data_IF_718488165013
#
_entry.id   IF_718488165013
#
_cell.length_a   1.000
_cell.length_b   1.000
_cell.length_c   1.000
_cell.angle_alpha   90.00
_cell.angle_beta   90.00
_cell.angle_gamma   90.00
#
_symmetry.space_group_name_H-M   'P 1'
#
loop_
_entity.id
_entity.type
_entity.pdbx_description
1 polymer ?
#
# COMPACT_ATOMS: atom_id res chain seq x y z
N UNK A 1 49.30 -46.46 -22.30
CA UNK A 1 48.21 -46.85 -21.88
C UNK A 1 47.88 -47.26 -19.98
N UNK A 2 47.17 -46.36 -20.07
CA UNK A 2 47.00 -45.96 -18.20
C UNK A 2 46.17 -47.16 -17.19
N UNK A 3 46.61 -47.23 -16.32
CA UNK A 3 45.95 -47.89 -15.47
C UNK A 3 45.41 -46.83 -14.54
N UNK A 4 44.30 -47.27 -13.77
CA UNK A 4 42.99 -46.25 -12.95
C UNK A 4 44.07 -45.73 -11.86
N UNK A 5 43.41 -44.93 -11.09
CA UNK A 5 42.78 -45.40 -9.81
C UNK A 5 41.32 -44.86 -9.21
N UNK A 6 40.80 -45.47 -8.53
CA UNK A 6 39.44 -45.11 -7.93
C UNK A 6 39.86 -43.54 -6.63
N UNK A 7 38.11 -42.67 -6.89
CA UNK A 7 38.28 -41.62 -5.93
C UNK A 7 37.73 -41.73 -4.37
N UNK A 8 38.13 -41.98 -3.29
CA UNK A 8 37.97 -42.03 -1.80
C UNK A 8 36.68 -41.18 -1.42
N UNK A 9 35.96 -41.96 -0.39
CA UNK A 9 34.80 -40.76 -0.05
C UNK A 9 35.21 -40.06 1.07
N UNK A 10 35.37 -38.67 0.93
CA UNK A 10 35.82 -38.11 2.37
C UNK A 10 34.38 -37.53 3.19
N UNK A 11 34.94 -37.79 4.46
CA UNK A 11 34.25 -37.61 5.35
C UNK A 11 33.19 -36.55 5.97
N UNK A 12 32.15 -36.95 6.01
CA UNK A 12 30.48 -35.58 6.07
C UNK A 12 31.64 -34.81 7.38
N UNK A 13 30.91 -33.53 7.33
CA UNK A 13 31.63 -32.23 8.13
C UNK A 13 30.50 -32.11 8.99
N UNK A 14 30.24 -32.52 10.32
CA UNK A 14 29.54 -32.34 11.10
C UNK A 14 29.45 -30.56 11.82
N UNK A 15 28.01 -30.31 11.39
CA UNK A 15 28.24 -28.55 11.65
C UNK A 15 28.26 -28.84 13.41
N UNK A 16 29.78 -27.79 13.56
CA UNK A 16 29.90 -27.31 15.06
C UNK A 16 29.84 -25.70 15.12
N UNK A 17 28.91 -25.24 16.24
CA UNK A 17 28.51 -24.63 16.56
C UNK A 17 30.03 -22.98 16.41
N UNK A 18 29.49 -22.16 15.79
CA UNK A 18 30.44 -21.04 16.13
C UNK A 18 30.94 -20.42 17.08
N UNK A 19 32.18 -20.57 17.68
CA UNK A 19 33.09 -19.70 18.93
C UNK A 19 33.04 -18.56 17.74
N UNK A 20 32.58 -17.42 19.51
CA UNK A 20 32.84 -15.65 19.39
C UNK A 20 34.10 -15.65 19.50
N UNK A 21 34.65 -14.66 18.38
CA UNK A 21 36.32 -14.24 18.36
C UNK A 21 36.22 -12.83 17.97
N UNK A 22 36.31 -12.23 19.13
CA UNK A 22 36.63 -10.81 19.08
C UNK A 22 37.93 -10.12 18.13
N UNK A 23 37.99 -10.10 16.87
CA UNK A 23 39.27 -9.28 16.17
C UNK A 23 38.44 -8.36 16.02
N UNK A 24 39.26 -6.97 15.78
CA UNK A 24 39.34 -5.88 15.25
C UNK A 24 40.40 -5.84 13.75
N UNK A 25 39.49 -5.34 12.98
CA UNK A 25 40.26 -5.09 11.24
C UNK A 25 41.13 -3.39 11.21
N UNK A 26 42.04 -3.48 11.33
CA UNK A 26 42.92 -2.18 10.89
C UNK A 26 42.77 -2.16 9.51
N UNK A 27 42.34 -1.10 8.71
CA UNK A 27 42.61 -0.84 7.34
C UNK A 27 43.32 0.50 7.22
N UNK A 28 44.52 0.47 6.58
CA UNK A 28 45.47 1.48 6.18
C UNK A 28 44.76 2.50 5.00
N UNK A 29 44.77 3.79 5.40
CA UNK A 29 44.85 4.45 3.59
C UNK A 29 46.07 5.44 3.63
N UNK A 30 46.32 5.57 2.17
CA UNK A 30 47.57 6.26 2.00
C UNK A 30 48.43 7.69 2.35
N UNK A 31 47.24 8.14 3.76
CA UNK A 31 47.36 9.61 3.97
C UNK A 31 47.71 9.12 5.85
N UNK A 32 48.91 9.01 6.04
CA UNK A 32 48.92 8.49 7.40
C UNK A 32 48.22 9.31 9.04
N UNK A 33 46.97 9.21 9.40
CA UNK A 33 46.34 9.15 10.49
C UNK A 33 45.66 7.74 10.67
N UNK A 34 45.89 7.33 11.81
CA UNK A 34 44.85 6.60 12.53
C UNK A 34 43.68 6.49 12.73
N UNK A 35 42.37 5.70 12.05
CA UNK A 35 41.21 6.27 12.84
C UNK A 35 41.13 4.39 13.86
N UNK A 36 40.73 4.36 14.77
CA UNK A 36 40.61 3.33 15.50
C UNK A 36 38.59 3.55 15.15
N UNK A 37 37.69 2.62 14.69
CA UNK A 37 36.63 2.39 14.21
C UNK A 37 36.46 1.20 15.78
N UNK A 38 35.87 1.83 17.16
CA UNK A 38 35.21 1.25 17.84
C UNK A 38 34.20 0.22 17.44
N UNK A 39 33.57 -0.53 17.57
CA UNK A 39 32.72 -1.58 16.54
C UNK A 39 31.81 -1.42 17.56
N UNK A 40 30.79 -0.60 16.66
CA UNK A 40 29.29 -0.25 16.98
C UNK A 40 28.60 -1.43 17.43
N UNK A 41 28.48 -1.61 18.63
CA UNK A 41 27.47 -2.78 19.56
C UNK A 41 26.10 -3.04 18.09
N UNK A 42 26.40 -4.49 18.22
CA UNK A 42 25.16 -4.84 16.74
C UNK A 42 24.20 -4.88 18.15
N UNK A 43 23.39 -3.84 17.79
CA UNK A 43 21.99 -4.28 18.62
C UNK A 43 20.81 -5.53 17.76
N UNK A 44 20.95 -6.45 18.17
CA UNK A 44 20.12 -7.35 17.62
C UNK A 44 18.87 -6.88 17.45
N UNK A 45 18.41 -6.81 15.96
CA UNK A 45 16.70 -6.32 15.49
C UNK A 45 16.12 -7.18 15.51
N UNK A 46 16.29 -8.15 15.84
CA UNK A 46 14.98 -9.41 16.13
C UNK A 46 14.78 -9.46 17.81
N UNK A 47 15.24 -8.55 18.79
CA UNK A 47 14.66 -8.34 20.15
C UNK A 47 13.83 -7.06 20.11
N UNK A 48 13.78 -6.14 19.68
CA UNK A 48 12.52 -5.37 19.45
C UNK A 48 10.66 -5.27 19.26
N UNK A 49 10.80 -6.70 19.20
CA UNK A 49 9.41 -6.78 18.93
C UNK A 49 8.56 -7.14 19.01
N UNK A 50 8.86 -7.50 20.90
CA UNK A 50 7.87 -7.83 22.19
C UNK A 50 8.54 -6.79 23.26
N UNK A 51 7.65 -5.82 23.28
CA UNK A 51 8.11 -4.21 24.15
C UNK A 51 7.04 -4.19 24.95
N UNK A 52 5.99 -4.57 24.89
CA UNK A 52 4.65 -4.22 25.50
C UNK A 52 4.86 -4.74 26.81
N UNK A 53 5.05 -4.16 27.94
CA UNK A 53 4.95 -4.62 29.51
C UNK A 53 4.15 -6.16 29.91
N UNK A 54 4.19 -6.63 30.77
CA UNK A 54 3.68 -7.71 30.70
C UNK A 54 2.21 -6.73 31.87
N UNK A 55 2.57 -6.08 32.63
CA UNK A 55 1.54 -5.02 33.20
C UNK A 55 0.21 -4.61 32.58
N UNK A 56 1.00 -4.06 30.88
CA UNK A 56 -0.30 -3.54 30.05
C UNK A 56 -0.96 -5.50 29.57
N UNK A 57 0.41 -5.91 29.20
CA UNK A 57 -0.83 -7.06 28.59
C UNK A 57 -1.91 -8.12 29.42
N UNK A 58 -1.39 -8.29 30.84
CA UNK A 58 -2.13 -8.95 31.76
C UNK A 58 -3.22 -7.73 32.78
N UNK A 59 -3.24 -6.94 32.37
CA UNK A 59 -4.29 -5.90 33.06
C UNK A 59 -5.80 -6.90 32.78
N UNK A 60 -5.95 -7.31 33.64
CA UNK A 60 -7.58 -7.90 33.60
C UNK A 60 -8.73 -6.67 33.24
N UNK A 61 -9.09 -5.20 33.76
CA UNK A 61 -9.73 -4.71 33.90
C UNK A 61 -9.69 -3.99 32.15
N UNK A 62 -8.53 -3.80 31.62
CA UNK A 62 -8.21 -3.75 30.13
C UNK A 62 -8.46 -4.64 29.30
N UNK A 63 -8.33 -6.21 30.00
CA UNK A 63 -8.83 -7.23 28.79
C UNK A 63 -9.98 -7.22 28.73
N UNK A 64 -10.93 -7.28 29.79
CA UNK A 64 -12.25 -7.41 30.15
C UNK A 64 -12.94 -5.90 28.51
N UNK A 65 -12.54 -5.02 28.77
CA UNK A 65 -12.95 -3.50 27.99
C UNK A 65 -12.26 -4.41 26.27
N UNK A 66 -11.43 -4.61 26.13
CA UNK A 66 -11.11 -5.27 24.92
C UNK A 66 -12.41 -6.07 24.32
N UNK A 67 -12.79 -7.15 25.11
CA UNK A 67 -14.31 -7.90 25.17
C UNK A 67 -15.02 -7.24 24.14
N UNK A 68 -15.08 -5.95 24.12
CA UNK A 68 -16.72 -5.70 23.86
C UNK A 68 -16.15 -4.98 22.40
N UNK A 69 -15.07 -5.35 21.81
CA UNK A 69 -14.67 -4.88 20.21
C UNK A 69 -14.62 -6.24 19.58
N UNK A 70 -14.85 -6.49 18.74
CA UNK A 70 -15.01 -7.36 17.94
C UNK A 70 -13.93 -8.83 17.33
N UNK A 71 -13.97 -9.83 18.17
CA UNK A 71 -12.93 -10.94 18.32
C UNK A 71 -12.24 -11.31 16.62
N UNK A 72 -12.72 -11.08 15.72
CA UNK A 72 -12.17 -11.27 14.47
C UNK A 72 -11.36 -10.24 14.09
N UNK A 73 -11.32 -9.22 14.86
CA UNK A 73 -10.36 -8.28 13.76
C UNK A 73 -9.31 -7.33 15.39
N UNK A 74 -8.39 -7.34 14.70
CA UNK A 74 -7.04 -6.71 15.65
C UNK A 74 -6.70 -5.40 15.68
N UNK A 75 -7.23 -4.81 16.76
CA UNK A 75 -7.34 -3.09 17.00
C UNK A 75 -5.90 -2.94 17.19
N UNK A 76 -4.86 -4.19 18.02
CA UNK A 76 -3.69 -3.75 18.95
C UNK A 76 -3.78 -2.79 19.61
N UNK A 77 -4.89 -2.88 20.62
CA UNK A 77 -5.21 -1.80 21.45
C UNK A 77 -4.17 -2.05 22.92
N UNK A 78 -3.35 -3.13 22.92
CA UNK A 78 -2.32 -2.84 23.87
C UNK A 78 -1.03 -2.27 23.55
N UNK A 79 -1.19 -2.12 21.94
CA UNK A 79 0.33 -1.54 21.49
C UNK A 79 -0.07 -0.15 21.45
N UNK A 80 -1.23 -0.33 21.19
CA UNK A 80 -1.55 1.25 21.37
C UNK A 80 -1.84 2.02 22.73
N UNK A 81 -1.87 1.71 23.84
CA UNK A 81 -1.85 2.17 25.00
C UNK A 81 -0.07 2.00 25.38
N UNK A 82 0.51 0.92 25.11
CA UNK A 82 2.08 0.99 25.23
C UNK A 82 2.39 2.66 24.59
N UNK A 83 2.17 2.51 23.87
CA UNK A 83 2.72 3.84 23.00
C UNK A 83 2.25 5.10 23.03
N UNK A 84 1.26 5.39 23.44
CA UNK A 84 0.81 6.43 24.13
C UNK A 84 1.30 6.82 25.41
N UNK A 85 1.60 5.56 26.23
CA UNK A 85 2.38 6.15 27.38
C UNK A 85 3.60 6.34 27.05
N UNK A 86 4.13 5.27 26.10
CA UNK A 86 6.00 5.84 26.02
C UNK A 86 6.47 6.92 25.54
N UNK A 87 5.20 7.57 25.27
CA UNK A 87 5.55 8.88 24.38
C UNK A 87 5.13 10.43 25.22
N UNK A 88 4.44 9.72 26.15
CA UNK A 88 3.70 10.23 27.60
C UNK A 88 2.49 11.45 27.09
N UNK A 89 1.83 11.02 25.35
CA UNK A 89 1.18 11.64 25.10
C UNK A 89 -0.27 11.93 25.47
N UNK A 90 -0.91 13.19 25.39
CA UNK A 90 -1.51 14.05 26.17
C UNK A 90 -3.07 13.98 25.08
N UNK A 91 -2.84 14.52 23.72
CA UNK A 91 -3.96 14.32 23.04
C UNK A 91 -4.02 13.50 22.14
N UNK A 92 -4.70 12.84 21.54
CA UNK A 92 -4.75 11.10 20.59
C UNK A 92 -5.60 11.64 19.61
N UNK A 93 -5.76 11.70 18.18
CA UNK A 93 -6.33 11.61 17.08
C UNK A 93 -6.54 10.49 16.97
N UNK A 94 -7.76 9.77 16.81
CA UNK A 94 -8.42 8.32 16.28
C UNK A 94 -8.92 8.90 14.89
N UNK A 95 -7.81 8.77 14.18
CA UNK A 95 -8.11 8.44 12.16
C UNK A 95 -8.43 6.47 11.89
N UNK A 96 -10.02 6.69 11.56
CA UNK A 96 -10.77 5.23 11.22
C UNK A 96 -11.07 5.72 9.65
N UNK A 97 -11.05 4.79 8.95
CA UNK A 97 -12.25 4.72 7.69
C UNK A 97 -13.33 4.01 8.27
N UNK A 98 -14.92 4.82 7.27
CA UNK A 98 -15.81 4.82 8.01
C UNK A 98 -16.20 3.29 8.40
N UNK A 99 -15.62 2.35 7.75
CA UNK A 99 -16.59 0.81 8.00
C UNK A 99 -15.92 0.80 9.86
N UNK A 100 -14.81 1.50 10.54
CA UNK A 100 -14.63 1.37 11.41
C UNK A 100 -15.00 2.39 12.60
N UNK A 101 -15.41 3.56 11.90
CA UNK A 101 -15.78 4.48 13.28
C UNK A 101 -16.82 4.70 13.95
N UNK A 102 -17.41 2.89 14.03
CA UNK A 102 -18.47 2.36 15.12
C UNK A 102 -17.94 2.43 16.30
N UNK A 103 -16.71 1.90 15.87
CA UNK A 103 -15.77 1.22 17.36
C UNK A 103 -15.00 2.28 17.78
N UNK A 104 -15.02 3.45 17.14
CA UNK A 104 -14.45 4.94 17.58
C UNK A 104 -14.76 5.34 19.29
N UNK A 105 -15.89 5.21 19.76
CA UNK A 105 -15.81 6.06 20.76
C UNK A 105 -15.83 4.61 21.87
N UNK A 106 -15.69 3.22 21.67
CA UNK A 106 -15.39 1.93 23.03
C UNK A 106 -13.89 2.64 22.93
N UNK A 107 -12.99 2.66 21.51
CA UNK A 107 -11.56 2.84 21.00
C UNK A 107 -10.74 3.80 22.40
N UNK A 108 -11.81 5.08 22.31
CA UNK A 108 -11.74 6.48 23.09
C UNK A 108 -11.91 6.45 24.50
N UNK A 109 -12.92 5.75 24.99
CA UNK A 109 -13.14 5.08 26.29
C UNK A 109 -11.67 4.47 26.74
N UNK A 110 -11.78 3.43 26.40
CA UNK A 110 -10.44 2.59 26.53
C UNK A 110 -8.75 3.14 26.81
N UNK A 111 -8.91 3.92 26.00
CA UNK A 111 -7.53 5.00 26.02
C UNK A 111 -7.85 5.78 27.07
N UNK A 112 -8.95 6.54 27.26
CA UNK A 112 -8.87 7.89 28.31
C UNK A 112 -8.88 6.80 29.55
N UNK A 113 -9.23 5.90 29.58
CA UNK A 113 -9.34 5.01 31.08
C UNK A 113 -7.94 4.64 31.88
N UNK A 114 -7.49 4.10 30.46
CA UNK A 114 -6.37 3.35 30.59
C UNK A 114 -5.17 4.13 30.40
N UNK A 115 -5.06 5.30 29.70
CA UNK A 115 -3.79 6.48 29.71
C UNK A 115 -3.81 7.71 30.18
N UNK A 116 -4.85 7.63 30.58
CA UNK A 116 -5.43 9.42 30.73
C UNK A 116 -4.80 10.42 29.71
N UNK A 117 -5.43 10.16 28.70
CA UNK A 117 -5.07 11.02 27.39
C UNK A 117 -6.40 11.75 27.41
N UNK A 118 -6.74 12.67 26.42
CA UNK A 118 -7.62 13.02 25.95
C UNK A 118 -7.65 12.52 24.66
N UNK A 119 -8.54 12.08 24.01
CA UNK A 119 -9.20 11.51 22.59
C UNK A 119 -10.23 12.56 21.57
N UNK A 120 -9.34 12.62 20.75
CA UNK A 120 -9.92 13.35 19.56
C UNK A 120 -10.16 12.28 18.50
N UNK A 121 -11.85 11.84 17.92
CA UNK A 121 -12.19 11.10 16.76
C UNK A 121 -12.16 12.13 15.60
N UNK A 122 -11.34 11.49 14.49
CA UNK A 122 -11.35 12.21 13.47
C UNK A 122 -12.77 11.92 12.60
N UNK A 123 -13.40 12.92 12.12
CA UNK A 123 -14.67 12.76 12.02
C UNK A 123 -14.64 12.99 9.97
N UNK A 124 -13.46 13.40 9.42
CA UNK A 124 -13.33 13.29 8.09
C UNK A 124 -13.10 12.09 7.52
N UNK A 125 -13.79 12.28 6.61
CA UNK A 125 -13.07 10.53 5.58
C UNK A 125 -11.94 10.56 5.36
N UNK A 126 -11.66 8.82 5.84
CA UNK A 126 -10.11 8.36 5.32
C UNK A 126 -10.63 7.10 4.45
N UNK A 127 -10.09 7.69 3.43
CA UNK A 127 -10.13 6.85 1.65
C UNK A 127 -9.34 5.60 1.97
N UNK A 128 -8.00 5.63 2.52
CA UNK A 128 -7.29 4.79 2.75
C UNK A 128 -5.62 5.61 2.88
N UNK A 129 -4.71 4.39 2.88
CA UNK A 129 -3.14 4.88 3.35
C UNK A 129 -2.58 6.25 2.92
N UNK A 130 -2.87 6.74 2.17
CA UNK A 130 -2.24 8.00 1.55
C UNK A 130 -3.24 8.89 2.45
N UNK A 131 -4.31 8.92 2.92
CA UNK A 131 -4.96 9.97 3.55
C UNK A 131 -4.59 10.61 5.28
N UNK A 132 -3.60 9.89 5.44
CA UNK A 132 -3.23 10.69 7.25
C UNK A 132 -3.40 12.11 7.08
N UNK A 133 -3.83 12.49 7.96
CA UNK A 133 -4.24 13.79 8.35
C UNK A 133 -3.99 14.47 9.49
N UNK A 134 -2.27 14.10 9.45
CA UNK A 134 -1.63 14.83 10.09
C UNK A 134 -1.53 15.95 10.32
N UNK A 135 -1.87 17.41 9.74
CA UNK A 135 -1.95 18.45 9.63
C UNK A 135 -3.01 18.68 10.44
N UNK A 136 -4.49 18.24 10.15
CA UNK A 136 -5.75 18.86 11.48
C UNK A 136 -5.11 18.19 12.44
N UNK A 137 -4.81 16.75 12.59
CA UNK A 137 -4.56 16.20 14.53
C UNK A 137 -3.63 17.26 14.92
N UNK A 138 -2.33 17.95 14.25
CA UNK A 138 -1.77 18.91 15.02
C UNK A 138 -2.48 20.03 15.03
N UNK A 139 -3.00 20.57 14.38
CA UNK A 139 -4.38 21.81 14.11
C UNK A 139 -5.38 21.53 15.65
N UNK A 140 -5.53 20.65 15.96
CA UNK A 140 -6.27 20.53 17.00
C UNK A 140 -5.37 20.49 18.23
N UNK A 141 -4.25 20.45 17.77
CA UNK A 141 -3.29 20.25 19.22
C UNK A 141 -3.03 19.01 19.95
N UNK A 142 -2.94 17.71 19.26
CA UNK A 142 -2.86 16.45 19.05
C UNK A 142 -1.55 16.55 18.90
N UNK A 143 -1.08 15.83 20.33
CA UNK A 143 0.43 14.94 20.22
C UNK A 143 1.14 13.73 19.54
N UNK A 144 -0.11 12.75 19.26
CA UNK A 144 -0.42 11.53 18.48
C UNK A 144 -1.44 11.47 17.63
N UNK A 145 -1.45 10.54 16.90
CA UNK A 145 -2.72 9.79 15.74
C UNK A 145 -2.54 8.73 15.68
N UNK A 146 -3.49 7.66 16.16
CA UNK A 146 -3.53 6.12 15.52
C UNK A 146 -4.32 6.42 14.22
N UNK A 147 -3.39 5.97 13.60
CA UNK A 147 -4.50 5.68 12.20
C UNK A 147 -4.91 4.07 11.54
N UNK A 148 -5.88 3.94 11.57
CA UNK A 148 -6.70 2.03 11.56
C UNK A 148 -6.88 1.93 10.14
N UNK A 149 -6.83 0.54 10.07
CA UNK A 149 -7.00 0.16 8.71
C UNK A 149 -5.85 0.07 7.09
N UNK A 150 -4.99 0.94 7.65
CA UNK A 150 -4.28 0.67 6.61
C UNK A 150 -2.68 0.76 6.81
N UNK A 151 -2.07 -0.15 5.79
CA UNK A 151 -0.88 0.36 5.53
C UNK A 151 0.00 1.63 5.65
N UNK A 152 1.14 1.41 6.11
CA UNK A 152 1.87 2.94 5.84
C UNK A 152 2.77 3.59 4.88
N UNK A 153 1.84 3.77 4.32
CA UNK A 153 2.23 4.58 2.52
C UNK A 153 3.24 5.24 2.60
N UNK A 154 2.65 6.54 3.73
CA UNK A 154 3.14 7.44 3.72
C UNK A 154 4.04 7.39 4.88
N UNK A 155 5.61 7.16 4.55
CA UNK A 155 6.69 7.38 5.75
C UNK A 155 6.27 8.19 6.91
N UNK A 156 7.01 7.78 8.26
CA UNK A 156 6.28 8.25 9.29
C UNK A 156 7.63 9.66 9.20
N UNK A 157 8.56 9.29 9.13
CA UNK A 157 9.40 10.55 9.04
C UNK A 157 9.21 11.97 8.14
N UNK A 158 7.90 11.80 7.16
CA UNK A 158 7.51 12.75 6.41
C UNK A 158 5.78 13.60 7.60
N UNK A 159 5.73 13.07 8.52
CA UNK A 159 4.60 13.34 9.20
C UNK A 159 5.30 14.54 9.86
N UNK A 160 3.77 15.38 10.77
CA UNK A 160 4.51 16.10 11.23
C UNK A 160 4.12 16.23 12.65
N UNK A 161 3.56 15.00 13.16
CA UNK A 161 2.97 14.34 14.35
C UNK A 161 3.48 13.04 14.91
N UNK A 162 3.75 12.63 15.63
CA UNK A 162 3.81 10.92 16.18
C UNK A 162 2.90 10.33 15.89
N UNK A 163 3.08 9.35 14.51
CA UNK A 163 2.23 8.61 13.96
C UNK A 163 1.95 6.36 14.74
N UNK A 164 1.09 6.14 15.07
CA UNK A 164 1.10 4.86 15.02
C UNK A 164 -0.11 4.31 14.01
N UNK A 165 0.30 3.41 13.16
CA UNK A 165 -0.47 2.83 12.17
C UNK A 165 -0.78 1.29 12.97
N UNK A 166 -2.43 1.09 13.14
CA UNK A 166 -2.64 -0.34 13.28
C UNK A 166 -3.53 -0.77 12.37
N UNK A 167 -3.08 -1.60 11.81
CA UNK A 167 -3.47 -2.69 10.13
C UNK A 167 -4.95 -3.12 10.52
N UNK A 168 -5.49 -3.28 11.76
CA UNK A 168 -6.44 -3.86 11.87
C UNK A 168 -6.85 -5.37 11.13
N UNK A 169 -6.17 -6.02 10.84
CA UNK A 169 -5.79 -7.14 10.81
C UNK A 169 -6.97 -8.23 11.15
N UNK A 170 -7.63 -9.07 10.15
CA UNK A 170 -9.01 -10.02 10.09
C UNK A 170 -8.93 -10.95 9.86
N UNK A 171 -9.36 -11.72 11.31
CA UNK A 171 -9.14 -13.94 11.38
C UNK A 171 -10.19 -14.05 10.25
N UNK A 172 -9.75 -14.91 9.28
CA UNK A 172 -11.13 -15.83 8.33
C UNK A 172 -10.46 -17.30 8.66
N UNK A 173 -11.72 -18.11 7.88
CA UNK A 173 -11.22 -19.12 7.77
C UNK A 173 -10.41 -19.84 6.89
N UNK A 174 -9.57 -20.19 7.17
CA UNK A 174 -8.06 -20.44 5.96
C UNK A 174 -8.75 -21.95 5.29
N UNK A 175 -9.15 -22.91 6.30
CA UNK A 175 -9.79 -24.03 5.74
C UNK A 175 -10.37 -23.58 4.46
N UNK A 176 -11.50 -23.01 4.66
CA UNK A 176 -12.64 -22.93 3.97
C UNK A 176 -11.99 -22.37 2.41
N UNK A 177 -10.79 -21.28 2.39
CA UNK A 177 -10.25 -20.22 1.50
C UNK A 177 -9.40 -21.86 0.48
N UNK A 178 -8.87 -21.81 1.48
CA UNK A 178 -7.67 -23.57 0.85
C UNK A 178 -8.21 -24.53 0.23
N UNK A 179 -9.71 -25.34 0.81
CA UNK A 179 -10.68 -25.95 -0.04
C UNK A 179 -11.39 -25.56 -0.95
N UNK A 180 -11.47 -24.35 -1.04
CA UNK A 180 -11.97 -23.03 -2.44
C UNK A 180 -10.57 -23.56 -3.28
N UNK A 181 -9.41 -23.34 -3.27
CA UNK A 181 -8.87 -23.17 -4.08
C UNK A 181 -8.39 -24.01 -4.82
N UNK A 182 -8.28 -25.46 -3.71
CA UNK A 182 -8.27 -26.72 -4.42
C UNK A 182 -9.18 -27.12 -4.91
N UNK A 183 -10.59 -26.90 -4.92
CA UNK A 183 -11.65 -27.13 -6.14
C UNK A 183 -11.34 -26.70 -7.36
N UNK A 184 -11.00 -25.25 -7.39
CA UNK A 184 -10.82 -24.38 -8.46
C UNK A 184 -10.17 -24.70 -9.61
N UNK A 185 -8.52 -24.79 -9.04
CA UNK A 185 -7.34 -24.98 -9.49
C UNK A 185 -7.22 -26.32 -9.50
N UNK A 186 -6.25 -26.69 -10.49
CA UNK A 186 -5.23 -28.08 -10.65
C UNK A 186 -4.30 -27.69 -9.56
N UNK A 187 -3.52 -29.09 -9.53
CA UNK A 187 -2.69 -29.70 -8.73
C UNK A 187 -1.12 -28.56 -9.82
N UNK A 188 -0.32 -27.83 -8.62
CA UNK A 188 0.75 -27.30 -9.81
C UNK A 188 0.12 -25.49 -10.17
N UNK A 189 -0.90 -25.11 -9.98
CA UNK A 189 -1.24 -23.82 -10.89
C UNK A 189 -0.14 -23.18 -9.56
N UNK A 190 -0.46 -21.86 -10.54
CA UNK A 190 0.75 -20.52 -9.41
C UNK A 190 -0.24 -19.30 -9.66
N UNK A 191 -0.42 -19.41 -8.35
CA UNK A 191 -1.75 -18.44 -7.87
C UNK A 191 -0.86 -16.87 -7.56
N UNK A 192 -0.96 -15.89 -8.18
CA UNK A 192 -0.74 -14.80 -7.64
C UNK A 192 -1.88 -14.53 -6.62
N UNK A 193 -1.68 -14.45 -5.28
CA UNK A 193 -3.01 -14.48 -4.13
C UNK A 193 -2.44 -12.88 -3.49
N UNK A 194 -3.41 -12.25 -3.12
CA UNK A 194 -3.10 -10.68 -2.67
C UNK A 194 -4.61 -10.12 -2.06
N UNK A 195 -4.22 -9.07 -1.09
CA UNK A 195 -5.50 -8.65 -0.57
C UNK A 195 -5.32 -7.29 0.17
N UNK A 196 -6.14 -6.64 0.92
CA UNK A 196 -6.08 -5.61 1.38
C UNK A 196 -4.68 -5.95 2.52
N UNK A 197 -4.18 -5.27 3.36
CA UNK A 197 -3.21 -5.42 4.62
C UNK A 197 -4.03 -5.87 5.63
N UNK A 198 -5.24 -5.76 5.75
CA UNK A 198 -5.97 -6.40 6.73
C UNK A 198 -6.25 -8.22 6.23
N UNK A 199 -6.08 -8.84 5.16
CA UNK A 199 -5.80 -10.02 5.19
C UNK A 199 -4.59 -10.78 4.61
N UNK A 200 -3.62 -9.56 4.81
CA UNK A 200 -2.15 -10.32 4.82
C UNK A 200 -1.45 -11.46 5.31
N UNK A 201 -1.75 -11.80 6.96
CA UNK A 201 -1.50 -12.80 7.33
C UNK A 201 -2.07 -13.88 6.89
N UNK A 202 -3.15 -13.88 6.54
CA UNK A 202 -4.15 -15.15 5.90
C UNK A 202 -3.20 -15.64 4.71
N UNK A 203 -2.74 -14.02 4.00
CA UNK A 203 -2.22 -14.56 2.61
C UNK A 203 -0.68 -15.75 2.74
N UNK A 204 0.05 -15.12 3.64
CA UNK A 204 1.34 -15.79 3.75
C UNK A 204 0.96 -17.22 4.45
N UNK A 205 0.19 -17.03 5.29
CA UNK A 205 -0.28 -18.21 5.87
C UNK A 205 -0.86 -19.90 5.41
N UNK A 206 -1.56 -19.55 4.58
CA UNK A 206 -2.13 -20.34 3.56
C UNK A 206 -0.99 -20.63 2.16
N UNK A 207 -0.39 -20.39 2.08
CA UNK A 207 1.23 -20.39 1.24
C UNK A 207 1.64 -21.67 1.96
N UNK A 208 2.21 -21.48 2.96
CA UNK A 208 3.06 -22.75 3.28
C UNK A 208 2.14 -24.01 3.38
N UNK A 209 0.67 -23.90 3.92
CA UNK A 209 -0.05 -25.08 4.17
C UNK A 209 -0.22 -25.54 2.49
N UNK A 210 -0.93 -24.76 1.69
CA UNK A 210 -0.89 -25.26 0.51
C UNK A 210 0.24 -26.07 -0.38
N UNK A 211 1.51 -25.69 -0.14
CA UNK A 211 2.67 -26.66 -0.73
C UNK A 211 2.91 -27.64 0.44
N UNK A 212 2.36 -28.16 1.47
CA UNK A 212 2.27 -29.21 2.04
C UNK A 212 1.25 -30.25 2.13
N UNK A 213 -0.12 -29.76 0.91
CA UNK A 213 -1.00 -30.55 0.70
C UNK A 213 -1.27 -31.27 -0.19
N UNK A 214 -1.83 -32.23 -0.26
CA UNK A 214 -2.49 -33.49 -1.29
C UNK A 214 -2.44 -32.72 -2.77
N UNK A 215 -3.14 -31.57 -2.72
CA UNK A 215 -3.60 -31.04 -4.00
C UNK A 215 -2.49 -29.66 -3.68
N UNK A 216 -1.21 -30.00 -4.14
CA UNK A 216 -0.17 -28.57 -4.27
C UNK A 216 -0.95 -27.53 -5.30
N UNK A 217 -0.58 -26.41 -4.44
CA UNK A 217 -0.70 -25.35 -5.38
C UNK A 217 0.28 -24.31 -4.42
N UNK A 218 0.87 -23.10 -5.74
CA UNK A 218 2.02 -22.04 -5.16
C UNK A 218 1.28 -21.30 -5.10
N UNK A 219 1.14 -20.72 -4.04
CA UNK A 219 0.58 -19.42 -3.40
C UNK A 219 2.15 -18.15 -3.24
N UNK A 220 1.87 -17.65 -4.78
CA UNK A 220 2.79 -16.06 -4.70
C UNK A 220 2.24 -14.88 -4.27
N UNK A 221 2.29 -14.53 -3.29
CA UNK A 221 1.96 -13.25 -2.73
C UNK A 221 3.03 -12.08 -3.50
N UNK A 222 2.41 -10.99 -4.97
CA UNK A 222 3.13 -10.35 -5.25
C UNK A 222 3.29 -8.75 -4.93
N UNK A 223 4.47 -8.47 -4.77
CA UNK A 223 4.97 -6.85 -4.68
C UNK A 223 5.31 -6.38 -5.11
N UNK A 224 5.07 -5.02 -5.16
CA UNK A 224 4.97 -3.27 -5.40
C UNK A 224 5.92 -2.79 -4.33
N UNK A 225 6.88 -2.33 -4.20
CA UNK A 225 7.56 -1.39 -3.08
C UNK A 225 6.87 -0.24 -3.56
N UNK A 226 6.67 0.38 -2.22
CA UNK A 226 6.79 0.36 -1.02
C UNK A 226 5.46 -0.87 0.28
N UNK A 227 4.58 -1.37 -1.01
CA UNK A 227 4.02 -2.60 -0.42
C UNK A 227 4.44 -3.44 0.66
N UNK A 228 3.71 -3.71 1.16
CA UNK A 228 3.63 -5.73 1.63
C UNK A 228 3.82 -6.31 0.61
N UNK A 229 4.48 -7.82 0.64
CA UNK A 229 4.39 -8.69 -0.05
C UNK A 229 2.48 -9.30 -0.05
N UNK A 230 1.65 -9.39 -0.67
CA UNK A 230 0.47 -9.56 -0.79
C UNK A 230 -0.45 -8.87 -0.50
N UNK A 231 0.07 -7.98 -1.15
CA UNK A 231 -0.42 -6.45 -0.74
C UNK A 231 -1.30 -5.37 -1.95
N UNK A 232 -2.45 -4.79 -2.08
CA UNK A 232 -2.54 -4.32 -3.46
C UNK A 232 -2.96 -2.97 -2.89
N UNK A 233 -3.26 -2.02 -3.38
CA UNK A 233 -3.47 -0.54 -3.31
C UNK A 233 -4.71 -0.42 -4.51
N UNK A 234 -5.84 0.31 -4.44
CA UNK A 234 -6.43 0.95 -5.68
C UNK A 234 -6.13 1.72 -6.69
N UNK A 235 -4.80 1.97 -6.07
CA UNK A 235 -3.91 3.14 -6.98
C UNK A 235 -2.69 2.43 -7.09
N UNK A 236 -2.75 1.11 -6.84
CA UNK A 236 -1.23 0.28 -6.92
C UNK A 236 -1.13 -0.43 -6.56
N UNK A 237 -0.66 -1.22 -7.84
CA UNK A 237 -1.04 -2.95 -8.21
C UNK A 237 0.63 -3.43 -8.80
N UNK A 238 1.20 -4.53 -8.65
CA UNK A 238 2.33 -5.04 -8.88
C UNK A 238 1.23 -5.85 -10.75
N UNK A 239 2.55 -5.34 -11.73
CA UNK A 239 2.88 -5.96 -12.76
C UNK A 239 3.28 -7.30 -12.71
N UNK A 240 2.62 -8.12 -13.36
CA UNK A 240 2.70 -9.80 -13.33
C UNK A 240 3.08 -10.12 -14.60
N UNK A 241 3.88 -11.45 -14.71
CA UNK A 241 4.39 -12.18 -15.81
C UNK A 241 3.60 -13.54 -16.40
N UNK A 242 2.28 -13.39 -17.25
CA UNK A 242 1.44 -14.31 -17.40
C UNK A 242 2.21 -15.41 -17.47
N UNK A 243 3.49 -15.51 -18.05
CA UNK A 243 4.25 -17.01 -18.31
C UNK A 243 4.38 -17.25 -16.72
N UNK A 244 4.66 -16.88 -15.81
CA UNK A 244 4.44 -17.37 -14.70
C UNK A 244 3.56 -17.00 -13.38
N UNK A 245 2.19 -16.55 -14.19
CA UNK A 245 1.02 -17.08 -12.80
C UNK A 245 -0.03 -17.17 -14.19
N UNK A 246 -0.94 -18.05 -13.14
CA UNK A 246 -1.58 -18.62 -13.92
C UNK A 246 -3.16 -18.29 -13.71
N UNK A 247 -3.52 -17.66 -12.80
CA UNK A 247 -4.37 -16.56 -12.17
C UNK A 247 -4.12 -15.99 -10.86
N UNK A 248 -4.75 -14.82 -10.42
CA UNK A 248 -4.74 -13.74 -9.91
C UNK A 248 -5.78 -14.55 -8.81
N UNK A 249 -5.70 -14.57 -7.06
CA UNK A 249 -6.84 -13.99 -6.36
C UNK A 249 -6.99 -13.36 -5.61
N UNK A 250 -8.20 -12.31 -5.84
CA UNK A 250 -7.75 -11.29 -4.68
C UNK A 250 -8.82 -11.86 -3.50
N UNK A 251 -8.37 -11.59 -2.12
CA UNK A 251 -9.09 -12.18 -1.01
C UNK A 251 -9.47 -10.64 -0.14
N UNK A 252 -10.80 -10.72 -0.33
CA UNK A 252 -11.59 -9.39 0.45
C UNK A 252 -13.30 -9.34 -0.24
N UNK A 253 -13.37 -8.31 0.50
CA UNK A 253 -14.54 -7.77 0.04
C UNK A 253 -14.23 -6.66 -0.91
N UNK A 254 -15.42 -6.14 -1.80
CA UNK A 254 -15.33 -5.26 -2.87
C UNK A 254 -14.80 -5.72 -4.28
N UNK A 255 -14.59 -5.22 -5.07
CA UNK A 255 -13.80 -5.05 -6.20
C UNK A 255 -13.04 -3.85 -6.49
N UNK A 256 -12.95 -2.65 -5.77
CA UNK A 256 -12.22 -1.60 -6.26
C UNK A 256 -10.63 -2.02 -6.46
N UNK A 257 -9.97 -2.36 -4.83
CA UNK A 257 -8.95 -3.06 -5.09
C UNK A 257 -8.27 -4.13 -6.38
N UNK A 258 -8.97 -5.21 -6.21
CA UNK A 258 -9.05 -6.35 -7.41
C UNK A 258 -8.92 -5.19 -8.65
N UNK A 259 -9.67 -4.64 -8.93
CA UNK A 259 -9.69 -3.76 -10.17
C UNK A 259 -8.75 -3.09 -10.64
N UNK A 260 -7.61 -2.44 -9.29
CA UNK A 260 -6.37 -2.27 -9.89
C UNK A 260 -5.65 -3.07 -10.28
N UNK A 261 -5.59 -4.58 -10.38
CA UNK A 261 -4.75 -5.32 -10.79
C UNK A 261 -5.76 -6.39 -11.62
N UNK A 262 -6.50 -5.86 -11.67
CA UNK A 262 -7.32 -6.74 -13.13
C UNK A 262 -7.03 -5.53 -14.74
N UNK A 263 -6.82 -4.04 -13.89
CA UNK A 263 -6.48 -2.84 -15.39
C UNK A 263 -5.41 -2.91 -15.47
N UNK A 264 -3.83 -3.84 -14.38
CA UNK A 264 -2.97 -3.69 -14.92
C UNK A 264 -2.45 -5.23 -15.06
N UNK A 265 -2.85 -6.32 -14.83
CA UNK A 265 -2.91 -7.21 -15.83
C UNK A 265 -4.01 -7.72 -16.53
N UNK A 266 -4.69 -7.15 -17.60
CA UNK A 266 -6.00 -7.86 -18.56
C UNK A 266 -5.68 -9.12 -18.73
N UNK A 267 -4.51 -9.67 -19.22
CA UNK A 267 -4.29 -10.94 -19.83
C UNK A 267 -4.41 -12.16 -18.78
N UNK A 268 -4.16 -11.62 -17.36
CA UNK A 268 -4.73 -12.64 -16.56
C UNK A 268 -5.56 -13.14 -15.72
N UNK A 269 -6.43 -14.45 -15.60
CA UNK A 269 -7.74 -14.27 -14.79
C UNK A 269 -7.70 -14.25 -13.61
N UNK A 270 -8.86 -13.34 -13.30
CA UNK A 270 -9.15 -12.69 -12.10
C UNK A 270 -10.06 -13.39 -11.40
N UNK A 271 -10.01 -13.66 -10.10
CA UNK A 271 -10.75 -14.39 -9.10
C UNK A 271 -10.69 -13.23 -7.25
N UNK A 272 -12.25 -13.18 -7.13
CA UNK A 272 -12.54 -12.79 -6.19
C UNK A 272 -12.78 -13.93 -4.73
N UNK A 273 -12.20 -14.31 -3.84
CA UNK A 273 -12.68 -14.48 -2.47
C UNK A 273 -13.47 -13.78 -1.04
N UNK A 274 -14.70 -13.59 -1.23
CA UNK A 274 -15.04 -12.73 -0.25
C UNK A 274 -15.24 -14.03 1.33
N UNK A 275 -14.47 -13.42 2.30
CA UNK A 275 -14.29 -13.99 3.35
C UNK A 275 -15.78 -13.78 4.09
N UNK A 276 -16.24 -13.07 3.98
CA UNK A 276 -17.62 -12.93 4.83
C UNK A 276 -18.35 -13.48 3.93
N UNK A 277 -18.55 -13.14 2.60
CA UNK A 277 -20.20 -14.16 2.10
C UNK A 277 -19.66 -15.51 1.82
N UNK A 278 -18.43 -15.73 1.37
CA UNK A 278 -17.79 -17.13 1.15
C UNK A 278 -18.03 -17.68 -0.06
N UNK A 279 -18.26 -16.21 -0.89
CA UNK A 279 -18.48 -16.70 -2.49
C UNK A 279 -17.37 -15.87 -3.09
N UNK A 280 -16.51 -16.90 -4.31
CA UNK A 280 -15.97 -17.05 -4.84
C UNK A 280 -16.21 -17.10 -6.53
N UNK A 281 -16.01 -15.81 -6.88
CA UNK A 281 -16.34 -15.37 -7.89
C UNK A 281 -15.23 -15.51 -9.21
N UNK A 282 -15.52 -15.08 -10.60
CA UNK A 282 -14.59 -14.86 -11.91
C UNK A 282 -14.85 -13.60 -12.09
N UNK A 283 -13.85 -13.01 -11.86
CA UNK A 283 -13.72 -11.19 -11.87
C UNK A 283 -13.48 -10.69 -13.39
N UNK A 284 -14.20 -9.94 -13.99
CA UNK A 284 -13.86 -9.11 -15.61
C UNK A 284 -13.74 -7.32 -15.07
N UNK A 285 -12.80 -7.23 -15.68
CA UNK A 285 -12.94 -6.28 -15.72
C UNK A 285 -12.79 -5.00 -17.25
N UNK A 286 -14.09 -4.45 -17.79
CA UNK A 286 -14.19 -3.84 -19.20
C UNK A 286 -12.97 -2.91 -19.89
N UNK A 287 -11.97 -3.82 -19.96
CA UNK A 287 -10.49 -2.33 -20.78
C UNK A 287 -11.04 -2.21 -21.86
N UNK A 288 -11.86 -2.58 -23.15
CA UNK A 288 -12.54 -1.86 -23.86
C UNK A 288 -13.24 -0.52 -23.57
N UNK A 289 -13.81 -0.50 -22.80
CA UNK A 289 -14.56 0.40 -22.12
C UNK A 289 -13.54 1.50 -21.48
N UNK A 290 -12.70 0.93 -20.71
CA UNK A 290 -11.72 2.01 -19.77
C UNK A 290 -10.92 2.61 -21.22
N UNK A 291 -10.27 1.87 -21.92
CA UNK A 291 -9.62 2.87 -23.35
C UNK A 291 -10.16 4.02 -23.81
N UNK A 292 -11.78 3.17 -24.15
CA UNK A 292 -12.92 4.11 -25.13
C UNK A 292 -12.66 5.70 -23.99
N UNK A 293 -13.07 5.38 -22.92
CA UNK A 293 -13.43 6.40 -21.68
C UNK A 293 -12.41 7.20 -21.64
N UNK A 294 -11.19 6.87 -21.75
CA UNK A 294 -9.88 7.81 -21.66
C UNK A 294 -9.25 8.50 -22.90
N UNK A 295 -9.27 7.59 -23.99
CA UNK A 295 -8.96 8.11 -25.33
C UNK A 295 -9.72 9.22 -25.37
N UNK A 296 -11.46 8.98 -24.94
CA UNK A 296 -11.85 10.41 -25.60
C UNK A 296 -11.57 11.53 -24.46
N UNK A 297 -11.64 11.49 -23.23
CA UNK A 297 -10.93 12.18 -22.00
C UNK A 297 -9.96 12.65 -23.09
N UNK A 298 -8.88 12.00 -23.54
CA UNK A 298 -7.24 12.87 -24.14
C UNK A 298 -7.54 13.82 -25.35
N UNK A 299 -8.35 13.07 -26.04
CA UNK A 299 -8.97 13.63 -27.41
C UNK A 299 -9.75 14.98 -27.45
N UNK A 300 -10.41 15.35 -26.53
CA UNK A 300 -10.70 16.47 -25.88
C UNK A 300 -9.87 17.15 -24.97
N UNK A 301 -8.92 16.96 -24.34
CA UNK A 301 -7.81 17.05 -23.71
C UNK A 301 -6.74 18.02 -24.71
N UNK A 302 -6.27 17.20 -26.11
CA UNK A 302 -5.75 17.58 -26.66
C UNK A 302 -5.93 18.83 -27.40
N UNK A 303 -7.13 19.61 -27.52
CA UNK A 303 -7.58 20.53 -28.00
C UNK A 303 -7.53 21.89 -26.79
N UNK A 304 -7.42 21.22 -25.62
CA UNK A 304 -6.93 22.39 -24.55
C UNK A 304 -5.69 23.33 -24.51
N UNK A 305 -5.98 24.27 -24.14
CA UNK A 305 -5.08 25.78 -23.99
C UNK A 305 -4.56 25.87 -22.28
N UNK A 306 -6.02 25.85 -21.43
CA UNK A 306 -5.69 26.34 -20.31
C UNK A 306 -5.91 24.76 -19.61
N UNK A 307 -4.55 24.34 -18.31
CA UNK A 307 -5.14 23.63 -17.74
C UNK A 307 -4.82 23.87 -16.50
N UNK A 308 -6.16 23.15 -15.91
CA UNK A 308 -6.37 23.48 -14.15
C UNK A 308 -4.79 22.22 -13.48
N UNK A 309 -3.79 22.82 -13.09
CA UNK A 309 -3.15 21.38 -12.80
C UNK A 309 -3.25 21.50 -10.82
N UNK A 310 -3.85 20.61 -10.04
CA UNK A 310 -4.75 19.71 -8.88
C UNK A 310 -3.72 19.01 -7.93
N UNK A 311 -3.19 19.77 -6.83
CA UNK A 311 -2.81 19.45 -5.60
C UNK A 311 -3.71 18.45 -4.74
N UNK A 312 -4.05 17.43 -4.96
CA UNK A 312 -4.71 16.91 -3.50
C UNK A 312 -4.02 17.39 -2.11
N UNK A 313 -4.81 18.01 -1.27
CA UNK A 313 -4.42 18.25 -0.30
C UNK A 313 -4.93 17.01 0.95
N UNK A 314 -6.09 16.53 -0.03
CA UNK A 314 -6.68 15.17 1.77
C UNK A 314 -5.31 14.31 1.84
N UNK A 315 -5.26 14.54 3.51
CA UNK A 315 -3.43 14.10 4.10
C UNK A 315 -2.57 13.91 3.01
N UNK A 316 -2.13 13.00 2.16
CA UNK A 316 -1.14 13.25 1.54
C UNK A 316 -0.84 12.60 0.60
N UNK A 317 -1.89 12.39 -0.62
CA UNK A 317 -1.88 11.92 -1.51
C UNK A 317 -1.51 13.43 -2.69
N UNK A 318 -1.14 13.89 -2.60
CA UNK A 318 -0.58 14.78 -3.89
C UNK A 318 0.50 15.07 -3.36
N UNK A 319 1.72 15.36 -4.54
CA UNK A 319 3.14 15.23 -4.91
C UNK A 319 3.47 16.54 -5.48
N UNK A 320 4.31 17.59 -4.49
CA UNK A 320 4.43 18.58 -5.05
C UNK A 320 5.56 18.52 -6.19
N UNK A 321 6.50 17.11 -6.60
CA UNK A 321 7.43 16.70 -6.98
C UNK A 321 6.45 16.80 -8.51
N UNK A 322 5.79 16.02 -8.68
CA UNK A 322 4.88 15.73 -9.63
C UNK A 322 4.18 17.03 -10.33
N UNK A 323 3.71 17.59 -9.20
CA UNK A 323 2.69 19.43 -9.98
C UNK A 323 4.30 19.93 -10.63
N UNK A 324 5.70 20.06 -10.05
CA UNK A 324 6.28 21.29 -10.66
C UNK A 324 6.99 20.62 -11.78
N UNK A 325 6.94 19.09 -12.24
CA UNK A 325 6.96 18.55 -13.28
C UNK A 325 6.33 18.41 -14.48
N UNK A 326 5.01 18.40 -13.80
CA UNK A 326 4.02 19.26 -14.80
C UNK A 326 3.74 20.22 -15.16
N UNK A 327 3.87 21.27 -14.15
CA UNK A 327 3.89 22.43 -14.59
C UNK A 327 5.06 22.91 -15.90
N UNK A 328 6.42 22.81 -15.39
CA UNK A 328 7.53 22.60 -16.68
C UNK A 328 6.49 22.17 -17.53
N UNK A 329 6.51 20.53 -17.43
CA UNK A 329 6.15 20.12 -18.84
C UNK A 329 5.42 20.73 -19.35
N UNK A 330 3.81 21.34 -19.22
CA UNK A 330 2.85 21.61 -19.82
C UNK A 330 3.24 22.97 -20.48
N UNK A 331 3.89 24.22 -19.56
CA UNK A 331 4.63 25.07 -20.15
C UNK A 331 5.34 25.32 -21.18
N UNK A 332 6.80 24.28 -21.14
CA UNK A 332 7.47 24.08 -22.53
C UNK A 332 6.33 23.69 -23.41
N UNK A 333 5.33 23.15 -23.32
CA UNK A 333 4.08 22.71 -24.62
C UNK A 333 3.23 23.85 -24.64
N UNK A 334 3.80 24.93 -24.05
CA UNK A 334 3.13 25.95 -24.88
C UNK A 334 2.17 26.07 -23.82
N UNK A 335 1.34 25.65 -22.91
CA UNK A 335 0.02 25.26 -22.47
C UNK A 335 0.35 26.92 -21.45
N UNK A 336 -1.31 27.63 -20.36
CA UNK A 336 -1.47 27.85 -19.69
C UNK A 336 -1.62 27.16 -18.38
N UNK A 337 -1.03 27.27 -17.05
CA UNK A 337 -1.13 26.24 -16.09
C UNK A 337 -2.01 27.19 -14.64
N UNK A 338 -2.66 27.09 -14.13
CA UNK A 338 -3.57 27.49 -13.25
C UNK A 338 -3.25 26.50 -12.02
N UNK A 339 -2.24 26.64 -11.31
CA UNK A 339 -2.43 25.85 -9.66
C UNK A 339 -3.61 25.78 -9.00
N UNK A 340 -4.27 24.67 -8.86
CA UNK A 340 -5.20 24.69 -7.47
C UNK A 340 -5.03 23.70 -6.92
N UNK A 341 -5.44 24.32 -5.34
CA UNK A 341 -5.05 23.53 -4.20
C UNK A 341 -6.44 22.60 -3.71
N UNK A 342 -6.81 21.78 -3.56
CA UNK A 342 -8.40 20.94 -3.39
C UNK A 342 -7.93 20.16 -2.40
N UNK A 343 -8.64 19.87 -1.16
CA UNK A 343 -8.73 18.74 0.04
C UNK A 343 -9.18 17.54 -0.77
N UNK A 344 -10.66 17.76 -1.28
CA UNK A 344 -11.92 16.90 -1.84
C UNK A 344 -11.95 17.74 -3.16
N UNK A 345 -11.66 16.26 -4.19
CA UNK A 345 -12.22 16.53 -6.25
C UNK A 345 -13.10 16.33 -6.29
N UNK A 346 -14.53 17.56 -6.43
CA UNK A 346 -16.05 16.99 -6.89
C UNK A 346 -16.06 17.71 -8.28
N UNK A 347 -17.02 17.30 -9.06
CA UNK A 347 -17.36 17.57 -10.78
C UNK A 347 -18.04 18.92 -10.16
N UNK A 348 -18.53 19.25 -9.14
CA UNK A 348 -19.46 20.52 -8.73
C UNK A 348 -18.65 21.45 -8.42
N UNK A 349 -17.02 21.29 -7.78
CA UNK A 349 -16.42 22.30 -7.62
C UNK A 349 -15.54 22.96 -9.15
N UNK A 350 -15.89 21.65 -9.74
CA UNK A 350 -14.24 21.99 -10.87
C UNK A 350 -15.36 22.30 -11.61
N UNK A 351 -16.78 22.46 -12.27
CA UNK A 351 -17.54 23.07 -12.84
C UNK A 351 -17.67 24.51 -12.69
N UNK A 352 -16.91 24.87 -11.33
CA UNK A 352 -17.11 26.54 -11.18
C UNK A 352 -15.73 27.13 -12.05
N UNK A 353 -14.92 26.42 -12.56
CA UNK A 353 -14.18 27.19 -12.94
C UNK A 353 -14.17 27.17 -14.53
N UNK A 354 -14.87 28.34 -15.28
CA UNK A 354 -15.29 28.47 -16.22
C UNK A 354 -13.67 28.39 -17.83
N UNK A 355 -13.21 29.17 -17.51
CA UNK A 355 -11.64 29.40 -18.10
C UNK A 355 -10.35 27.95 -18.53
N UNK A 356 -10.91 27.07 -17.58
CA UNK A 356 -10.21 25.61 -17.99
C UNK A 356 -10.92 24.76 -19.02
N UNK A 357 -9.74 24.73 -19.57
CA UNK A 357 -10.32 23.51 -20.74
C UNK A 357 -10.12 21.97 -20.20
N UNK A 358 -8.78 21.68 -19.32
CA UNK A 358 -8.41 20.55 -18.57
C UNK A 358 -8.00 20.30 -17.66
N UNK A 359 -8.19 19.87 -16.74
CA UNK A 359 -7.84 19.36 -15.54
C UNK A 359 -6.99 18.28 -15.44
N UNK A 360 -5.48 18.53 -14.96
CA UNK A 360 -4.69 17.17 -14.47
C UNK A 360 -4.31 17.37 -13.05
N UNK A 361 -4.85 15.96 -12.49
CA UNK A 361 -4.99 16.06 -10.58
C UNK A 361 -3.66 15.19 -10.14
N UNK A 362 -2.95 15.47 -9.42
CA UNK A 362 -2.33 15.28 -8.77
C UNK A 362 -2.59 14.94 -7.17
N UNK A 363 -3.38 13.39 -6.83
CA UNK A 363 -3.92 12.74 -6.21
C UNK A 363 -4.46 11.82 -6.36
N UNK A 364 -5.90 11.29 -5.44
CA UNK A 364 -6.14 9.77 -6.13
C UNK A 364 -6.70 9.76 -7.54
N UNK A 365 -5.40 8.76 -8.26
CA UNK A 365 -5.98 8.29 -10.05
C UNK A 365 -7.43 7.85 -10.02
N UNK A 366 -7.71 7.69 -9.03
CA UNK A 366 -9.30 6.32 -9.18
C UNK A 366 -10.16 7.57 -9.68
N UNK A 367 -10.16 8.52 -9.29
CA UNK A 367 -11.41 10.18 -9.82
C UNK A 367 -11.06 9.97 -10.87
N UNK A 368 -9.94 9.98 -11.64
CA UNK A 368 -9.71 9.87 -13.10
C UNK A 368 -10.25 8.99 -13.88
N UNK A 369 -10.31 7.78 -13.79
CA UNK A 369 -10.03 6.09 -14.13
C UNK A 369 -11.48 5.89 -13.85
N UNK A 370 -12.23 5.78 -12.77
CA UNK A 370 -13.41 5.47 -11.94
C UNK A 370 -15.06 6.55 -12.06
N UNK A 371 -14.00 7.82 -12.51
CA UNK A 371 -15.29 8.98 -11.98
C UNK A 371 -15.07 10.12 -12.89
N UNK A 372 -14.05 10.07 -14.23
CA UNK A 372 -13.64 11.13 -15.18
C UNK A 372 -15.24 10.98 -15.61
N UNK A 373 -16.12 10.58 -16.42
CA UNK A 373 -16.97 11.11 -17.24
C UNK A 373 -17.93 11.73 -16.42
N UNK A 374 -17.61 11.54 -14.59
CA UNK A 374 -18.89 12.83 -14.49
C UNK A 374 -18.27 14.00 -14.08
N UNK A 375 -17.29 14.36 -14.84
CA UNK A 375 -16.65 15.91 -14.65
C UNK A 375 -17.19 16.47 -16.27
N UNK A 376 -17.51 17.56 -16.30
CA UNK A 376 -17.58 18.20 -17.84
C UNK A 376 -16.63 18.78 -18.18
N UNK A 377 -15.84 18.35 -17.62
CA UNK A 377 -14.15 18.61 -18.16
C UNK A 377 -12.93 17.74 -18.47
N UNK A 378 -12.16 17.11 -18.91
CA UNK A 378 -11.65 15.93 -18.97
C UNK A 378 -10.82 16.33 -17.27
N UNK A 379 -10.48 14.96 -16.87
CA UNK A 379 -9.91 15.00 -15.95
C UNK A 379 -8.85 14.07 -15.90
N UNK A 380 -7.44 13.80 -15.92
CA UNK A 380 -6.32 13.24 -16.11
C UNK A 380 -5.69 12.79 -15.12
N UNK A 381 -5.10 11.65 -15.23
CA UNK A 381 -4.07 11.21 -14.22
C UNK A 381 -2.44 11.72 -14.76
N UNK A 382 -1.57 12.36 -13.68
CA UNK A 382 -0.51 12.44 -14.14
C UNK A 382 0.28 11.88 -15.07
N UNK A 383 0.11 10.03 -15.44
CA UNK A 383 0.42 9.33 -16.61
C UNK A 383 -0.40 9.88 -17.86
N UNK A 384 -1.50 10.09 -17.49
CA UNK A 384 -2.13 10.37 -18.98
C UNK A 384 -1.74 11.88 -19.67
N UNK A 385 -1.43 12.62 -18.50
CA UNK A 385 -0.99 13.84 -18.68
C UNK A 385 0.34 13.98 -19.32
N UNK A 386 1.34 12.84 -19.03
CA UNK A 386 2.64 12.25 -20.18
C UNK A 386 1.77 12.14 -21.14
N UNK A 387 1.35 11.02 -21.45
CA UNK A 387 0.77 10.60 -22.73
C UNK A 387 0.59 11.84 -23.87
N UNK A 388 -0.18 12.25 -22.45
CA UNK A 388 -0.56 13.75 -23.68
C UNK A 388 0.38 14.40 -24.04
N UNK A 389 1.70 14.85 -23.66
CA UNK A 389 2.63 15.41 -24.30
C UNK A 389 3.65 14.73 -24.83
N UNK A 390 3.36 13.50 -25.10
CA UNK A 390 4.29 12.25 -25.75
C UNK A 390 5.32 12.11 -25.02
N UNK A 391 5.44 11.71 -23.86
CA UNK A 391 6.45 11.67 -22.65
C UNK A 391 6.16 10.50 -21.94
N UNK A 392 5.36 9.56 -22.55
CA UNK A 392 4.65 8.30 -21.98
C UNK A 392 4.26 7.64 -22.51
N UNK A 393 3.82 6.32 -22.48
CA UNK A 393 3.42 5.34 -23.50
C UNK A 393 2.18 5.55 -23.57
N UNK A 394 1.29 5.45 -24.79
CA UNK A 394 -0.26 5.54 -25.27
C UNK A 394 -0.93 4.10 -24.12
N UNK A 395 -1.67 4.12 -23.38
CA UNK A 395 -2.34 3.02 -23.14
C UNK A 395 -3.06 2.05 -24.08
N UNK A 396 -3.33 1.17 -24.06
CA UNK A 396 -4.14 0.13 -25.05
C UNK A 396 -5.02 -0.74 -24.05
N UNK A 397 -5.79 -1.75 -24.28
CA UNK A 397 -6.39 -2.82 -24.30
C UNK A 397 -5.55 -3.95 -23.17
N UNK A 398 -4.42 -4.12 -23.43
CA UNK A 398 -3.42 -5.07 -22.79
C UNK A 398 -2.54 -3.73 -21.65
N UNK A 399 -2.77 -3.01 -21.52
CA UNK A 399 -1.47 -1.81 -21.04
C UNK A 399 -2.81 -0.78 -20.57
N UNK A 400 -2.70 -0.77 -19.34
CA UNK A 400 -3.20 0.77 -18.51
C UNK A 400 -2.20 0.68 -17.25
N UNK A 401 -1.10 1.51 -16.81
CA UNK A 401 -0.41 1.25 -15.57
C UNK A 401 -1.60 2.10 -14.37
N UNK A 402 -1.09 0.98 -13.29
CA UNK A 402 -1.67 0.88 -11.99
C UNK A 402 -0.77 0.68 -10.72
N UNK A 403 0.57 1.88 -10.46
CA UNK A 403 1.90 1.80 -10.30
C UNK A 403 1.92 3.55 -9.61
N UNK A 404 1.02 4.35 -8.97
CA UNK A 404 0.81 5.78 -8.91
C UNK A 404 1.59 6.00 -7.69
N UNK A 405 1.68 4.64 -6.66
CA UNK A 405 2.08 4.84 -5.43
C UNK A 405 3.88 4.34 -5.32
N UNK A 406 3.89 3.51 -6.38
CA UNK A 406 5.56 2.68 -6.39
C UNK A 406 6.42 3.58 -6.29
N UNK A 407 7.66 2.80 -5.27
CA UNK A 407 8.80 3.82 -5.11
C UNK A 407 9.45 4.60 -6.30
N UNK A 408 9.03 4.40 -7.98
CA UNK A 408 9.41 5.74 -8.88
C UNK A 408 8.41 6.15 -9.26
N UNK A 409 6.99 6.42 -8.99
CA UNK A 409 5.80 6.41 -9.60
C UNK A 409 5.15 8.03 -9.31
N UNK A 410 4.40 8.34 -10.36
CA UNK A 410 4.08 9.80 -10.15
C UNK A 410 2.92 10.26 -8.57
N UNK A 411 3.15 9.61 -8.33
CA UNK A 411 2.80 9.83 -6.41
C UNK A 411 4.01 9.95 -5.65
N UNK A 412 4.69 9.68 -6.20
CA UNK A 412 5.92 10.07 -5.60
C UNK A 412 6.83 11.17 -5.73
N UNK A 413 6.37 12.44 -6.99
CA UNK A 413 7.23 12.94 -7.37
C UNK A 413 8.05 12.43 -8.69
N UNK A 414 8.25 11.57 -8.85
CA UNK A 414 9.04 10.68 -9.65
C UNK A 414 8.55 10.26 -11.24
N UNK A 415 9.24 9.79 -12.21
CA UNK A 415 8.55 9.29 -13.43
C UNK A 415 8.72 7.85 -13.42
N UNK A 416 7.56 6.99 -13.52
CA UNK A 416 8.19 5.39 -13.78
C UNK A 416 8.55 5.21 -15.07
N UNK A 417 9.34 4.27 -15.19
CA UNK A 417 10.06 3.58 -16.60
C UNK A 417 8.66 3.07 -17.53
N UNK A 418 8.04 3.13 -18.14
CA UNK A 418 7.02 2.16 -18.69
C UNK A 418 7.31 1.58 -20.12
N UNK A 419 8.73 2.52 -20.90
CA UNK A 419 9.04 1.96 -22.52
C UNK A 419 9.58 -0.22 -22.60
N UNK A 420 10.01 -0.50 -21.31
CA UNK A 420 10.56 -1.67 -21.10
C UNK A 420 9.48 -2.68 -20.88
N UNK A 421 7.81 -2.32 -20.58
CA UNK A 421 6.87 -3.42 -20.06
C UNK A 421 6.67 -4.19 -21.30
N UNK A 422 6.95 -5.63 -20.95
CA UNK A 422 6.47 -7.05 -22.63
C UNK A 422 4.82 -6.48 -22.17
N UNK A 423 3.94 -6.45 -22.90
CA UNK A 423 2.57 -6.32 -23.21
C UNK A 423 1.85 -7.75 -24.09
#
# INVERSE_FOLDING_TARGET
>A
MQKSPETVKGPKRRFVGAQVGTRAGTVKSEKGNEVVQKPRARTNVRRAINQIPGEILNDEALNEAIKLLPSNYNFEVHKTIWNVKKHGAKRVALQMPEGLLIYSLVISDILEQFCGCETIVMGDVSYGACCIDDFTARSLDCDFIVHYAHSCLVPIDLTQIKVLYVFVTINMDETHLMKTLQKNFSSGSRIAAFGTIQFNPTIHSIKDKLLDSEKVIYIIPPQIKPLSKGEVLGCTSQRLDKEQIDAMVYIGDGRFHLESAMIHNPEIPAYRYDPYSRKFTIEKYNQKQLVQVRTEALNVAKKGKNFGLILGALGRQGSMGTVNNLEKKLKDAGKNVCKIILSEIFPQKLAMFDDIDVFVQVACPRLSIDWGYAFNKPLLTPYEANVLLEQDRMFNEAYYPMDYYEVNGYGRGKEPSHENIKI
#
